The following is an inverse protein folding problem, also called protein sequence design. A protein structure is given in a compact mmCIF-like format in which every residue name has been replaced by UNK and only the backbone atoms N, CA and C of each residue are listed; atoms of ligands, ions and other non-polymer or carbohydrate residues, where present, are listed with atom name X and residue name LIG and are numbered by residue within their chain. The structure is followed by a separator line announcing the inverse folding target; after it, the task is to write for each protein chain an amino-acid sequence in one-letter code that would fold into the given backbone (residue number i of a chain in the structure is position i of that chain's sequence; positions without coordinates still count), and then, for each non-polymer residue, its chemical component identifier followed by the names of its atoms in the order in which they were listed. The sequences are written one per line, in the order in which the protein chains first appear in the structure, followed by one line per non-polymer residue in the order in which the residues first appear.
data_IF_894039663240
#
_entry.id   IF_894039663240
#
_cell.length_a   1.000
_cell.length_b   1.000
_cell.length_c   1.000
_cell.angle_alpha   90.00
_cell.angle_beta   90.00
_cell.angle_gamma   90.00
#
_symmetry.space_group_name_H-M   'P 1'
#
loop_
_entity.id
_entity.type
_entity.pdbx_description
1 polymer ?
#
# COMPACT_ATOMS: atom_id res chain seq x y z
N UNK A 1 8.38 6.05 -7.80
CA UNK A 1 6.52 5.84 -7.86
C UNK A 1 6.46 5.88 -6.27
N UNK A 2 5.59 6.69 -5.73
CA UNK A 2 5.01 6.91 -4.09
C UNK A 2 3.69 6.06 -4.28
N UNK A 3 3.81 4.85 -3.25
CA UNK A 3 2.69 4.27 -3.11
C UNK A 3 2.13 4.20 -1.39
N UNK A 4 1.06 4.63 -1.48
CA UNK A 4 0.26 4.82 0.07
C UNK A 4 -0.67 3.71 0.38
N UNK A 5 0.07 3.20 1.94
CA UNK A 5 -0.52 2.30 3.02
C UNK A 5 -1.54 2.46 3.73
N UNK A 6 -2.73 1.91 4.12
CA UNK A 6 -3.46 2.88 4.94
C UNK A 6 -2.96 1.96 6.05
N UNK A 7 -3.08 2.45 7.36
CA UNK A 7 -2.21 1.69 8.59
C UNK A 7 -3.79 1.04 9.35
N UNK A 8 -4.90 1.59 8.96
CA UNK A 8 -6.11 1.40 9.67
C UNK A 8 -6.32 -0.18 9.78
N UNK A 9 -7.13 -1.00 10.86
CA UNK A 9 -7.03 -2.06 10.68
C UNK A 9 -8.68 -2.17 10.17
N UNK A 10 -7.85 -3.61 9.05
CA UNK A 10 -9.13 -3.74 8.19
C UNK A 10 -9.04 -3.20 6.45
N UNK A 11 -8.82 -2.03 6.96
CA UNK A 11 -8.27 -1.09 5.45
C UNK A 11 -6.80 -1.89 4.58
N UNK A 12 -5.52 -2.03 5.57
CA UNK A 12 -4.91 -2.30 5.53
C UNK A 12 -4.67 -3.78 4.57
N UNK A 13 -5.60 -4.55 5.39
CA UNK A 13 -5.59 -6.10 4.98
C UNK A 13 -6.72 -5.95 3.72
N UNK A 14 -7.54 -5.45 3.47
CA UNK A 14 -8.01 -5.16 2.13
C UNK A 14 -7.40 -4.71 1.61
N UNK A 15 -6.25 -3.70 1.60
CA UNK A 15 -5.51 -3.18 0.31
C UNK A 15 -4.33 -4.05 0.05
N UNK A 16 -4.19 -4.76 0.68
CA UNK A 16 -2.97 -5.90 0.64
C UNK A 16 -3.44 -7.57 0.04
N UNK A 17 -4.94 -7.62 0.22
CA UNK A 17 -6.13 -9.15 -0.15
C UNK A 17 -5.34 -9.23 -1.62
N UNK A 18 -6.18 -10.60 -2.28
CA UNK A 18 -5.81 -10.82 -3.47
C UNK A 18 -6.52 -9.87 -4.41
N UNK A 19 -7.34 -9.37 -4.00
CA UNK A 19 -8.07 -8.44 -5.12
C UNK A 19 -7.65 -6.53 -4.81
N UNK A 20 -6.79 -6.50 -3.87
CA UNK A 20 -6.60 -5.23 -2.72
C UNK A 20 -5.90 -4.51 -3.58
N UNK A 21 -6.51 -3.22 -4.09
CA UNK A 21 -5.41 -1.99 -4.93
C UNK A 21 -4.20 -1.45 -5.08
N UNK A 22 -3.72 -1.77 -3.57
CA UNK A 22 -2.69 -1.80 -3.10
C UNK A 22 -1.65 -2.29 -3.51
N UNK A 23 -1.81 -3.75 -3.80
CA UNK A 23 -1.18 -4.69 -3.84
C UNK A 23 -1.25 -4.63 -6.07
N UNK A 24 -2.30 -4.33 -6.10
CA UNK A 24 -2.27 -4.66 -7.59
C UNK A 24 -1.15 -2.96 -8.15
N UNK A 25 -1.43 -2.01 -7.51
CA UNK A 25 -0.56 -1.09 -8.35
C UNK A 25 1.32 -0.98 -7.81
N UNK A 26 1.32 -1.91 -6.52
CA UNK A 26 2.29 -2.34 -6.28
C UNK A 26 3.26 -3.23 -7.09
N UNK A 27 2.23 -4.31 -7.91
CA UNK A 27 2.74 -4.95 -8.97
C UNK A 27 3.15 -4.55 -10.10
N UNK A 28 1.44 -3.54 -10.58
CA UNK A 28 2.07 -3.05 -12.17
C UNK A 28 3.26 -2.01 -11.89
N UNK A 29 3.50 -1.29 -10.94
CA UNK A 29 4.56 -0.36 -10.27
C UNK A 29 5.71 -1.09 -11.12
N UNK A 30 5.83 -2.53 -10.68
CA UNK A 30 6.63 -3.46 -10.30
C UNK A 30 7.01 -4.12 -12.08
N UNK A 31 5.84 -4.58 -12.74
CA UNK A 31 6.02 -4.91 -14.08
C UNK A 31 6.74 -3.24 -15.10
N UNK A 32 6.22 -2.46 -14.86
CA UNK A 32 6.60 -1.24 -15.36
C UNK A 32 8.03 -0.74 -15.58
N UNK A 33 8.81 -1.75 -14.61
CA UNK A 33 10.13 -1.44 -14.15
C UNK A 33 10.70 -0.54 -13.15
N UNK A 34 9.67 -0.27 -12.55
CA UNK A 34 9.96 1.17 -11.33
C UNK A 34 10.99 0.27 -10.43
N UNK A 35 12.49 0.89 -10.18
CA UNK A 35 13.12 -0.06 -9.46
C UNK A 35 13.40 0.71 -7.80
N UNK A 36 12.68 2.09 -7.98
CA UNK A 36 12.66 2.28 -6.85
C UNK A 36 11.51 3.04 -6.50
N UNK A 37 11.09 2.82 -5.01
CA UNK A 37 9.19 2.94 -4.80
C UNK A 37 9.75 3.39 -3.00
N UNK A 38 8.90 4.93 -3.41
CA UNK A 38 8.97 5.40 -1.80
C UNK A 38 7.20 4.70 -1.59
N UNK A 39 7.35 3.98 0.11
CA UNK A 39 6.11 4.07 0.99
C UNK A 39 5.89 4.66 1.76
N UNK A 40 4.41 5.38 1.91
CA UNK A 40 4.09 6.50 2.77
C UNK A 40 3.39 5.67 3.29
N UNK A 41 2.90 5.78 4.27
CA UNK A 41 2.29 4.63 5.40
C UNK A 41 0.97 6.43 5.71
N UNK A 42 -0.07 5.86 6.32
CA UNK A 42 -1.08 7.36 6.12
C UNK A 42 -2.28 6.56 7.37
N UNK A 43 -2.95 7.58 7.99
CA UNK A 43 -3.55 7.03 8.83
C UNK A 43 -3.33 6.78 10.16
N UNK A 44 -1.65 6.88 10.41
CA UNK A 44 -0.86 6.07 11.58
C UNK A 44 -1.42 6.75 12.96
N UNK A 45 -2.43 7.89 12.75
CA UNK A 45 -3.14 8.25 14.14
C UNK A 45 -4.23 7.18 14.55
N UNK A 46 -4.85 6.53 13.49
CA UNK A 46 -5.85 5.47 13.78
C UNK A 46 -5.53 4.25 14.44
N UNK A 47 -4.40 3.74 14.72
CA UNK A 47 -3.64 2.68 15.29
C UNK A 47 -3.33 3.00 16.22
N UNK A 48 -3.74 1.77 17.72
CA UNK A 48 -3.09 2.19 19.01
C UNK A 48 -1.63 1.37 19.05
N UNK A 49 -1.20 2.09 19.74
CA UNK A 49 0.65 2.22 19.87
C UNK A 49 1.30 1.01 20.50
#
# INVERSE_FOLDING_TARGET
AVLIVASGTGEFEAGISKNGQTREHALLAFTLGVKQLIVGVNKIDSTEP
#
